data_IF_437747193722
#
_entry.id   IF_437747193722
#
_cell.length_a   1.000
_cell.length_b   1.000
_cell.length_c   1.000
_cell.angle_alpha   90.00
_cell.angle_beta   90.00
_cell.angle_gamma   90.00
#
_symmetry.space_group_name_H-M   'P 1'
#
loop_
_entity.id
_entity.type
_entity.pdbx_description
1 polymer ?
#
# COMPACT_ATOMS: atom_id res chain seq x y z
N UNK A 1 -2.70 -10.41 1.88
CA UNK A 1 -1.69 -9.99 2.64
C UNK A 1 -2.10 -9.71 4.42
N UNK A 2 -0.78 -10.87 4.74
CA UNK A 2 -0.93 -11.14 5.78
C UNK A 2 -0.09 -9.77 7.00
N UNK A 3 -1.04 -9.23 7.70
CA UNK A 3 -0.56 -8.00 8.69
C UNK A 3 0.02 -8.21 9.45
N UNK A 4 0.10 -9.46 10.38
CA UNK A 4 1.05 -10.17 11.20
C UNK A 4 2.24 -10.66 10.55
N UNK A 5 2.55 -10.55 9.57
CA UNK A 5 3.55 -11.04 8.80
C UNK A 5 4.29 -9.87 8.06
N UNK A 6 5.64 -9.47 8.69
CA UNK A 6 6.37 -8.45 7.68
C UNK A 6 5.23 -6.82 7.50
N UNK A 7 4.15 -6.71 8.37
CA UNK A 7 3.01 -6.01 8.47
C UNK A 7 1.96 -5.57 7.34
N UNK A 8 2.59 -7.32 6.24
CA UNK A 8 1.46 -7.48 5.39
C UNK A 8 2.40 -6.63 3.86
N UNK A 9 3.46 -6.39 3.95
CA UNK A 9 4.25 -5.69 3.01
C UNK A 9 4.57 -6.59 1.90
N UNK A 10 5.07 -6.37 0.96
CA UNK A 10 5.14 -7.16 -0.23
C UNK A 10 6.77 -7.39 -0.59
N UNK A 11 7.85 -8.39 -0.04
CA UNK A 11 8.83 -8.46 -0.12
C UNK A 11 9.05 -9.27 -2.02
N UNK A 12 10.50 -9.49 -2.15
CA UNK A 12 10.90 -10.01 -2.95
C UNK A 12 10.17 -11.83 -3.60
N UNK A 13 9.91 -12.32 -2.62
CA UNK A 13 9.39 -13.73 -2.28
C UNK A 13 7.75 -13.91 -2.50
N UNK A 14 6.91 -12.77 -2.04
CA UNK A 14 5.64 -12.29 -2.21
C UNK A 14 5.40 -12.06 -3.50
N UNK A 15 6.20 -10.95 -4.23
CA UNK A 15 5.71 -10.78 -5.62
C UNK A 15 6.52 -12.04 -6.53
N UNK A 16 7.12 -12.30 -6.42
CA UNK A 16 7.60 -13.87 -7.45
C UNK A 16 6.48 -15.03 -7.03
N UNK A 17 6.03 -15.07 -6.28
CA UNK A 17 4.52 -16.20 -5.50
C UNK A 17 3.49 -15.47 -6.50
N UNK A 18 3.24 -13.80 -6.28
CA UNK A 18 1.89 -13.61 -6.76
C UNK A 18 2.09 -13.04 -8.06
N UNK A 19 3.14 -12.98 -8.72
CA UNK A 19 3.35 -12.87 -10.07
C UNK A 19 2.80 -14.50 -10.96
N UNK A 20 3.29 -15.23 -10.21
CA UNK A 20 3.63 -16.74 -10.78
C UNK A 20 2.02 -17.32 -10.74
N UNK A 21 1.60 -16.74 -9.65
CA UNK A 21 0.01 -17.59 -9.33
C UNK A 21 -1.13 -17.15 -10.24
N UNK A 22 -0.61 -15.24 -10.40
CA UNK A 22 -1.76 -14.94 -11.60
C UNK A 22 -1.41 -15.10 -12.93
N UNK A 23 -0.16 -15.66 -13.01
CA UNK A 23 0.38 -16.16 -14.42
C UNK A 23 -0.31 -17.60 -14.68
N UNK A 24 -0.10 -18.27 -13.54
CA UNK A 24 -1.20 -19.61 -13.33
C UNK A 24 -2.34 -20.02 -13.83
N UNK A 25 -3.27 -18.94 -12.92
CA UNK A 25 -4.68 -18.81 -13.34
C UNK A 25 -5.35 -18.32 -14.39
N UNK A 26 -4.24 -16.86 -15.08
CA UNK A 26 -4.72 -16.54 -16.34
C UNK A 26 -4.32 -18.33 -17.24
N UNK A 27 -3.55 -19.30 -17.25
CA UNK A 27 -3.34 -19.92 -18.20
C UNK A 27 -4.10 -20.54 -17.98
N UNK A 28 -4.75 -21.11 -16.88
CA UNK A 28 -6.16 -22.07 -16.79
C UNK A 28 -7.57 -21.87 -16.91
N UNK A 29 -7.39 -20.36 -17.28
CA UNK A 29 -8.73 -19.81 -17.35
C UNK A 29 -9.89 -19.36 -16.30
N UNK A 30 -8.95 -19.40 -15.01
CA UNK A 30 -9.21 -18.94 -13.38
C UNK A 30 -9.42 -17.48 -12.78
N UNK A 31 -10.50 -17.13 -13.03
CA UNK A 31 -10.63 -15.44 -12.54
C UNK A 31 -10.15 -15.42 -11.08
N UNK A 32 -9.44 -14.24 -11.01
CA UNK A 32 -8.17 -14.09 -9.78
C UNK A 32 -9.50 -12.86 -9.21
N UNK A 33 -9.48 -13.00 -8.11
CA UNK A 33 -10.27 -12.61 -6.73
C UNK A 33 -8.36 -11.80 -6.06
N UNK A 34 -8.70 -10.51 -5.98
CA UNK A 34 -7.43 -10.01 -5.32
C UNK A 34 -7.86 -9.31 -4.01
N UNK A 35 -7.44 -9.73 -2.65
CA UNK A 35 -7.73 -8.98 -1.17
C UNK A 35 -6.68 -8.30 -0.79
N UNK A 36 -7.04 -6.84 -1.10
CA UNK A 36 -5.57 -5.86 -0.49
C UNK A 36 -5.55 -5.43 0.75
N UNK A 37 -4.66 -5.62 1.17
CA UNK A 37 -4.63 -4.94 2.69
C UNK A 37 -2.61 -4.81 3.11
N UNK A 38 -2.25 -3.70 2.00
CA UNK A 38 -0.81 -3.21 1.75
C UNK A 38 -0.56 -2.54 2.35
N UNK A 39 0.55 -1.66 2.84
CA UNK A 39 1.17 -0.98 3.40
C UNK A 39 2.14 -0.35 2.54
N UNK A 40 2.63 -1.07 1.36
CA UNK A 40 4.07 -0.98 0.50
C UNK A 40 4.77 -1.81 0.59
N UNK A 41 5.86 -2.00 -0.61
CA UNK A 41 6.97 -2.48 -0.65
C UNK A 41 7.68 -3.08 0.71
N UNK A 42 8.55 -4.12 1.35
CA UNK A 42 9.37 -4.66 2.51
C UNK A 42 10.52 -3.07 2.23
N UNK A 43 11.00 -2.18 2.49
CA UNK A 43 11.92 -1.39 2.66
C UNK A 43 13.02 -2.66 2.82
N UNK A 44 14.38 -1.91 2.20
CA UNK A 44 15.68 -2.21 2.95
C UNK A 44 16.53 -2.47 1.81
N UNK A 45 18.44 -2.46 2.33
CA UNK A 45 18.79 -2.62 1.61
C UNK A 45 19.13 -4.20 0.83
N UNK A 46 18.93 -5.09 1.45
CA UNK A 46 18.72 -6.16 1.36
C UNK A 46 17.81 -6.89 0.11
N UNK A 47 16.32 -6.02 0.34
CA UNK A 47 15.35 -6.06 -0.74
C UNK A 47 15.69 -5.60 -2.27
N UNK A 48 16.88 -4.53 -1.94
CA UNK A 48 16.96 -3.70 -2.98
C UNK A 48 17.95 -4.14 -4.01
N UNK A 49 19.09 -4.86 -2.67
CA UNK A 49 20.30 -6.05 -3.93
C UNK A 49 19.63 -6.90 -4.41
N UNK A 50 18.49 -7.89 -3.66
CA UNK A 50 17.94 -8.89 -4.25
C UNK A 50 16.43 -8.64 -5.04
N UNK A 51 16.55 -7.16 -5.66
CA UNK A 51 15.98 -6.51 -7.07
C UNK A 51 14.49 -6.50 -6.44
N UNK A 52 14.05 -6.00 -6.05
CA UNK A 52 12.58 -5.88 -5.33
C UNK A 52 12.12 -5.24 -6.83
N UNK A 53 12.56 -3.86 -7.15
CA UNK A 53 12.20 -3.52 -8.39
C UNK A 53 11.61 -4.46 -9.08
N UNK A 54 12.85 -4.99 -9.80
CA UNK A 54 12.31 -6.10 -10.74
C UNK A 54 11.33 -7.10 -10.40
N UNK A 55 11.30 -7.85 -9.36
CA UNK A 55 10.19 -8.39 -9.14
C UNK A 55 8.80 -8.19 -8.96
N UNK A 56 8.95 -6.84 -8.47
CA UNK A 56 7.50 -6.21 -8.66
C UNK A 56 6.98 -6.02 -9.99
N UNK A 57 8.17 -5.41 -10.69
CA UNK A 57 7.50 -5.16 -12.00
C UNK A 57 6.89 -6.62 -12.64
N UNK A 58 7.29 -8.38 -12.50
CA UNK A 58 6.94 -9.05 -12.56
C UNK A 58 5.68 -9.18 -12.28
N UNK A 59 5.22 -8.74 -11.28
CA UNK A 59 3.57 -8.35 -10.53
C UNK A 59 2.80 -7.39 -11.79
N UNK A 60 3.52 -6.49 -11.78
CA UNK A 60 2.56 -5.58 -12.96
C UNK A 60 1.92 -6.30 -14.38
N UNK A 61 3.42 -6.73 -14.47
CA UNK A 61 3.36 -7.53 -15.70
C UNK A 61 1.91 -8.60 -15.73
N UNK A 62 2.13 -9.51 -15.08
CA UNK A 62 1.52 -10.57 -14.84
C UNK A 62 -0.47 -10.19 -14.59
N UNK A 63 -0.39 -8.81 -14.30
CA UNK A 63 -1.64 -8.26 -14.11
C UNK A 63 -1.87 -7.93 -15.12
N UNK A 64 -1.18 -6.65 -15.94
CA UNK A 64 -1.29 -6.55 -17.18
C UNK A 64 -1.70 -7.09 -18.36
N UNK A 65 -1.16 -8.36 -18.16
CA UNK A 65 -1.36 -9.13 -19.18
C UNK A 65 -2.37 -10.23 -19.35
N UNK A 66 -2.78 -10.20 -17.90
CA UNK A 66 -3.83 -11.45 -17.71
C UNK A 66 -5.03 -10.80 -18.83
N UNK A 67 -6.08 -12.38 -19.06
CA UNK A 67 -6.86 -12.33 -20.31
C UNK A 67 -8.54 -12.83 -19.16
N UNK A 68 -8.07 -13.66 -18.11
CA UNK A 68 -9.42 -13.51 -17.00
C UNK A 68 -9.90 -12.27 -16.52
N UNK A 69 -11.07 -12.95 -15.59
CA UNK A 69 -11.70 -12.01 -14.67
C UNK A 69 -10.74 -11.34 -13.46
N UNK A 70 -10.60 -10.02 -13.71
CA UNK A 70 -9.92 -9.44 -12.45
C UNK A 70 -10.95 -8.96 -11.39
N UNK A 71 -10.81 -9.30 -10.52
CA UNK A 71 -11.58 -8.83 -9.16
C UNK A 71 -10.04 -8.26 -8.38
N UNK A 72 -10.84 -6.70 -7.97
CA UNK A 72 -9.71 -6.01 -6.70
C UNK A 72 -10.62 -5.50 -5.67
N UNK A 73 -10.23 -6.20 -4.30
CA UNK A 73 -11.09 -5.45 -3.09
C UNK A 73 -9.93 -5.01 -2.09
N UNK A 74 -10.15 -3.79 -1.94
CA UNK A 74 -9.19 -3.21 -0.89
C UNK A 74 -10.42 -3.23 0.66
N UNK A 75 -9.45 -4.03 1.27
CA UNK A 75 -10.16 -4.38 2.25
C UNK A 75 -9.68 -3.21 4.19
N UNK A 76 -8.08 -2.89 3.94
CA UNK A 76 -7.71 -1.71 4.71
C UNK A 76 -7.12 -0.61 4.20
N UNK A 77 -5.45 -1.18 4.46
CA UNK A 77 -4.84 -0.43 3.56
C UNK A 77 -4.26 -0.61 1.96
N UNK A 78 -3.99 0.64 1.20
CA UNK A 78 -3.53 0.12 -0.49
C UNK A 78 -2.83 1.57 -0.49
N UNK A 79 -1.49 1.13 -0.59
CA UNK A 79 -0.34 2.34 -0.05
C UNK A 79 0.31 1.92 -1.42
N UNK A 80 0.40 3.18 -1.87
CA UNK A 80 2.33 3.39 -2.59
C UNK A 80 1.78 2.35 -3.67
N UNK A 81 3.31 1.85 -4.64
CA UNK A 81 3.23 0.67 -5.56
C UNK A 81 2.63 -0.45 -5.71
N UNK A 82 2.86 -0.81 -4.38
CA UNK A 82 2.61 -2.13 -3.61
C UNK A 82 1.04 -2.45 -4.09
N UNK A 83 0.00 -0.60 -3.80
CA UNK A 83 -1.08 -1.08 -4.23
C UNK A 83 -1.50 -1.13 -5.80
N UNK A 84 -0.65 -0.59 -6.51
CA UNK A 84 -1.03 -0.47 -7.96
C UNK A 84 -0.40 -1.65 -8.56
N UNK A 85 0.68 -2.94 -8.18
CA UNK A 85 0.98 -3.32 -8.99
C UNK A 85 -0.22 -5.03 -8.64
N UNK A 86 -1.03 -4.80 -7.32
CA UNK A 86 -1.96 -5.68 -6.48
C UNK A 86 -2.99 -5.50 -7.49
N UNK A 87 -3.46 -5.53 -9.20
CA UNK A 87 -4.75 -5.38 -9.48
C UNK A 87 -5.32 -3.82 -9.43
N UNK A 88 -4.87 -2.65 -9.49
CA UNK A 88 -5.56 -1.85 -9.58
C UNK A 88 -6.33 -1.58 -10.73
N UNK A 89 -7.18 -0.60 -10.41
CA UNK A 89 -8.00 0.08 -11.87
C UNK A 89 -6.65 0.31 -13.12
N UNK A 90 -5.82 0.81 -12.51
CA UNK A 90 -4.95 1.12 -13.38
C UNK A 90 -4.04 0.58 -14.21
N UNK A 91 -4.00 -0.83 -14.06
CA UNK A 91 -3.14 -1.74 -14.44
C UNK A 91 -4.06 -2.60 -15.26
N UNK A 92 -5.77 -2.60 -14.91
CA UNK A 92 -6.31 -3.20 -15.91
C UNK A 92 -7.40 -4.59 -15.30
N UNK A 93 -7.50 -3.76 -13.71
CA UNK A 93 -8.42 -5.03 -13.25
C UNK A 93 -10.17 -4.82 -13.64
N UNK A 94 -10.52 -5.41 -13.56
CA UNK A 94 -12.32 -5.24 -14.64
C UNK A 94 -13.14 -4.69 -13.48
N UNK A 95 -13.13 -4.92 -12.33
CA UNK A 95 -13.28 -4.59 -11.03
C UNK A 95 -13.13 -3.97 -9.93
N UNK A 96 -13.17 -3.07 -9.35
CA UNK A 96 -12.18 -2.61 -8.15
C UNK A 96 -13.19 -2.30 -6.75
N UNK A 97 -12.98 -2.97 -5.67
CA UNK A 97 -14.51 -2.18 -4.92
C UNK A 97 -13.14 -1.36 -3.75
N UNK A 98 -13.77 -1.24 -2.86
CA UNK A 98 -13.21 -0.87 -1.02
C UNK A 98 -13.93 -0.98 -0.43
N UNK A 99 -13.63 -1.63 0.79
CA UNK A 99 -14.38 -1.80 1.91
C UNK A 99 -14.52 -0.57 2.91
N UNK A 100 -15.79 -0.17 3.40
CA UNK A 100 -15.84 1.04 4.24
C UNK A 100 -15.15 0.70 5.05
N UNK A 101 -14.27 2.17 5.34
CA UNK A 101 -13.12 2.59 6.26
C UNK A 101 -11.79 2.36 5.52
N UNK A 102 -11.65 1.33 4.31
CA UNK A 102 -10.10 1.18 3.71
C UNK A 102 -9.34 2.61 3.39
N UNK A 103 -8.28 2.73 3.07
CA UNK A 103 -7.70 3.67 2.76
C UNK A 103 -6.56 3.90 1.59
N UNK A 104 -6.94 4.78 0.88
CA UNK A 104 -5.82 4.18 -0.44
C UNK A 104 -5.16 5.79 -0.78
N UNK A 105 -4.02 5.48 -0.37
CA UNK A 105 -2.86 6.68 -0.89
C UNK A 105 -1.43 5.71 -1.41
N UNK A 106 -0.82 7.27 -1.32
CA UNK A 106 0.81 7.14 -1.82
C UNK A 106 1.48 6.70 -0.71
N UNK A 107 1.25 7.21 0.95
CA UNK A 107 1.50 7.03 1.91
C UNK A 107 0.83 7.45 2.86
N UNK A 108 0.65 6.36 4.09
CA UNK A 108 -0.03 6.83 5.03
C UNK A 108 -0.12 8.10 6.07
N UNK A 109 -1.01 8.65 6.94
CA UNK A 109 -1.31 9.54 6.93
C UNK A 109 0.25 9.79 8.09
N UNK A 110 0.37 9.14 9.26
CA UNK A 110 1.74 9.23 9.98
C UNK A 110 2.82 9.38 9.16
N UNK A 111 3.21 8.49 7.88
CA UNK A 111 4.39 8.63 6.95
C UNK A 111 4.10 10.38 6.46
N UNK A 112 2.94 10.57 5.65
CA UNK A 112 3.16 11.93 5.16
C UNK A 112 3.21 12.99 6.21
N UNK A 113 2.91 12.83 6.77
CA UNK A 113 3.18 13.79 8.22
C UNK A 113 4.28 13.96 8.55
N UNK A 114 5.30 13.25 8.90
CA UNK A 114 6.43 12.76 9.30
C UNK A 114 7.58 13.40 7.90
N UNK A 115 7.16 13.27 6.55
CA UNK A 115 7.90 13.97 5.79
C UNK A 115 7.12 15.67 5.37
N UNK A 116 5.89 16.12 5.46
CA UNK A 116 5.68 17.31 5.03
C UNK A 116 6.18 18.16 6.01
N UNK A 117 5.83 17.67 7.13
CA UNK A 117 6.25 18.53 8.44
C UNK A 117 7.28 18.23 9.10
N UNK A 118 7.97 17.89 8.10
CA UNK A 118 9.55 17.49 9.24
C UNK A 118 10.46 18.73 9.91
N UNK A 119 10.74 19.71 9.03
CA UNK A 119 11.08 20.82 9.64
C UNK A 119 10.54 21.49 10.66
N UNK A 120 9.04 21.55 10.41
CA UNK A 120 8.28 21.93 12.01
C UNK A 120 8.33 21.19 13.51
N UNK A 121 8.04 19.84 12.79
CA UNK A 121 8.24 18.68 14.04
C UNK A 121 9.55 18.82 14.64
N UNK A 122 11.26 19.42 13.73
CA UNK A 122 12.00 19.69 14.15
C UNK A 122 12.50 20.59 15.26
N UNK A 123 11.67 21.51 14.95
CA UNK A 123 11.83 22.84 15.69
C UNK A 123 11.00 22.62 16.80
N UNK A 124 9.65 21.63 17.20
CA UNK A 124 9.21 21.48 18.07
C UNK A 124 9.98 20.80 18.95
N UNK A 125 10.87 19.65 18.33
CA UNK A 125 11.22 18.46 19.84
C UNK A 125 12.40 19.82 20.18
N UNK A 126 13.20 20.30 19.56
CA UNK A 126 14.55 21.58 19.76
C UNK A 126 13.90 22.24 20.74
N UNK A 127 12.64 22.95 20.73
CA UNK A 127 12.38 23.92 21.68
C UNK A 127 11.66 23.48 23.24
N UNK A 128 10.65 22.54 22.68
CA UNK A 128 10.04 21.83 23.34
C UNK A 128 10.13 20.40 24.16
N UNK A 129 11.02 19.48 23.37
CA UNK A 129 10.98 18.49 24.06
C UNK A 129 10.60 17.00 22.96
N UNK A 130 10.73 16.26 23.16
CA UNK A 130 10.49 14.87 22.19
C UNK A 130 8.51 14.66 22.22
N UNK A 131 8.12 14.91 23.46
CA UNK A 131 6.94 14.54 24.11
C UNK A 131 5.90 15.49 23.46
N UNK A 132 6.21 17.27 23.14
CA UNK A 132 5.57 17.70 22.59
C UNK A 132 5.53 17.62 20.97
N UNK A 133 6.86 17.32 20.20
CA UNK A 133 6.72 16.98 18.78
C UNK A 133 5.76 15.55 18.40
N UNK A 134 5.76 14.54 19.64
CA UNK A 134 4.96 13.69 19.25
C UNK A 134 3.48 13.83 19.40
N UNK A 135 3.52 14.81 20.12
CA UNK A 135 1.68 15.45 20.25
C UNK A 135 1.43 16.00 18.95
N UNK A 136 2.53 16.76 18.99
CA UNK A 136 2.07 17.70 16.88
C UNK A 136 1.85 17.03 15.99
N UNK A 137 2.88 15.72 16.21
CA UNK A 137 2.56 14.89 14.87
C UNK A 137 1.36 14.16 15.02
N UNK A 138 0.69 13.56 16.20
CA UNK A 138 -0.45 12.94 16.25
C UNK A 138 -1.71 14.06 15.93
N UNK A 139 -1.42 15.19 16.28
CA UNK A 139 -2.44 16.23 16.01
C UNK A 139 -2.27 16.53 14.27
N UNK A 140 -1.35 16.63 13.55
CA UNK A 140 -0.78 16.47 12.38
C UNK A 140 -1.79 14.77 11.41
N UNK A 141 -1.14 14.36 12.15
CA UNK A 141 -1.91 13.01 11.35
C UNK A 141 -2.86 12.82 11.32
N UNK A 142 -3.58 13.54 12.27
CA UNK A 142 -5.50 13.13 12.28
C UNK A 142 -6.02 14.36 11.27
N UNK A 143 -5.41 15.74 11.03
CA UNK A 143 -5.71 16.29 10.21
C UNK A 143 -5.73 15.61 8.38
N UNK A 144 -4.83 14.98 8.49
CA UNK A 144 -4.36 14.41 7.24
C UNK A 144 -5.00 13.17 6.66
N UNK A 145 -5.45 12.78 7.85
CA UNK A 145 -6.49 11.44 8.07
C UNK A 145 -7.72 11.17 7.23
N UNK A 146 -7.62 10.66 6.03
CA UNK A 146 -8.89 10.94 4.83
C UNK A 146 -10.06 10.11 5.55
N UNK A 147 -11.76 10.74 6.21
CA UNK A 147 -12.60 9.71 6.32
C UNK A 147 -13.07 9.92 7.88
N UNK A 148 -12.57 10.98 9.06
CA UNK A 148 -13.39 11.04 9.93
C UNK A 148 -14.37 12.21 9.35
N UNK A 149 -15.47 11.94 8.58
CA UNK A 149 -16.07 13.07 8.01
C UNK A 149 -16.76 13.80 9.15
N UNK A 150 -16.99 14.94 8.98
CA UNK A 150 -17.79 16.19 9.11
C UNK A 150 -18.68 15.63 8.72
N UNK A 151 -20.03 14.97 9.29
CA UNK A 151 -21.11 14.28 8.83
C UNK A 151 -21.87 16.22 8.36
N UNK A 152 -21.92 16.56 6.95
CA UNK A 152 -22.70 17.43 6.54
C UNK A 152 -24.29 16.98 7.39
N UNK A 153 -25.28 17.90 8.12
CA UNK A 153 -26.22 17.83 8.58
C UNK A 153 -26.82 18.53 7.71
#
# INVERSE_FOLDING_TARGET
NQPLADAGTLDVNASEKLARFVRFCDAFGLPVVTFVDVPGYRPGAEQEHAGIIRRGAKVINAYATATVPLVTIVLRKAYGGAYIVMGSKAIGADLNFCWPGAEIAVLGAAGAVGIIHRRDLAKVRDEQGEEAATAEHERLRRRHQPGQGRGHR
#
